data_IF_728402697297
#
_entry.id   IF_728402697297
#
_cell.length_a   1.000
_cell.length_b   1.000
_cell.length_c   1.000
_cell.angle_alpha   90.00
_cell.angle_beta   90.00
_cell.angle_gamma   90.00
#
_symmetry.space_group_name_H-M   'P 1'
#
loop_
_entity.id
_entity.type
_entity.pdbx_description
1 polymer ?
#
# COMPACT_ATOMS: atom_id res chain seq x y z
N UNK A 1 -1.13 34.97 16.50
CA UNK A 1 -0.43 33.87 14.97
C UNK A 1 -0.99 32.66 16.03
N UNK A 2 -1.99 32.14 14.86
CA UNK A 2 -2.13 30.41 15.12
C UNK A 2 -2.32 30.01 13.98
N UNK A 3 -1.39 29.47 13.28
CA UNK A 3 -1.64 27.96 12.31
C UNK A 3 -2.78 26.72 12.43
N UNK A 4 -3.64 27.11 11.96
CA UNK A 4 -4.78 25.80 12.11
C UNK A 4 -4.31 25.20 10.59
N UNK A 5 -3.57 24.08 11.07
CA UNK A 5 -3.27 22.90 10.19
C UNK A 5 -4.81 22.55 10.03
N UNK A 6 -4.90 22.60 8.66
CA UNK A 6 -6.48 22.30 8.16
C UNK A 6 -6.31 20.41 7.84
N UNK A 7 -7.23 19.55 9.03
CA UNK A 7 -7.57 18.73 8.86
C UNK A 7 -7.88 18.36 7.34
N UNK A 8 -7.64 18.14 6.39
CA UNK A 8 -7.79 17.84 5.11
C UNK A 8 -7.81 15.92 4.49
N UNK A 9 -8.06 15.56 5.35
CA UNK A 9 -8.48 14.32 4.79
C UNK A 9 -10.15 13.47 5.40
N UNK A 10 -11.01 14.11 4.79
CA UNK A 10 -12.29 13.68 5.08
C UNK A 10 -12.84 12.31 3.50
N UNK A 11 -12.56 11.38 4.04
CA UNK A 11 -14.00 10.37 3.83
C UNK A 11 -13.60 9.58 2.09
N UNK A 12 -13.33 8.39 2.30
CA UNK A 12 -13.90 6.61 1.68
C UNK A 12 -12.80 6.46 0.33
N UNK A 13 -11.87 5.28 0.64
CA UNK A 13 -10.98 4.56 -0.14
C UNK A 13 -12.34 3.58 -0.52
N UNK A 14 -13.52 3.80 -1.01
CA UNK A 14 -14.06 2.53 -1.61
C UNK A 14 -14.14 2.58 -2.98
N UNK A 15 -13.65 3.56 -3.75
CA UNK A 15 -13.98 3.35 -4.93
C UNK A 15 -12.62 2.89 -5.77
N UNK A 16 -11.27 2.75 -4.95
CA UNK A 16 -10.11 2.56 -5.91
C UNK A 16 -10.18 1.05 -5.62
N UNK A 17 -9.79 0.51 -4.61
CA UNK A 17 -10.19 -1.14 -4.46
C UNK A 17 -11.22 -2.19 -4.69
N UNK A 18 -12.39 -2.08 -4.83
CA UNK A 18 -13.17 -2.45 -5.67
C UNK A 18 -12.83 -2.56 -7.07
N UNK A 19 -12.40 -1.22 -7.63
CA UNK A 19 -12.27 -1.06 -9.00
C UNK A 19 -10.47 -0.71 -9.62
N UNK A 20 -9.88 -1.19 -8.83
CA UNK A 20 -8.13 -0.78 -9.15
C UNK A 20 -7.56 -2.08 -9.84
N UNK A 21 -8.21 -3.15 -9.04
CA UNK A 21 -7.66 -4.38 -10.21
C UNK A 21 -8.23 -4.82 -11.86
N UNK A 22 -9.82 -4.34 -11.47
CA UNK A 22 -10.47 -4.64 -12.57
C UNK A 22 -11.33 -3.24 -13.82
N UNK A 23 -11.11 -2.49 -13.00
CA UNK A 23 -11.65 -1.16 -13.63
C UNK A 23 -10.73 -0.23 -14.45
N UNK A 24 -9.50 -0.19 -13.62
CA UNK A 24 -8.51 0.94 -13.98
C UNK A 24 -7.67 0.66 -15.36
N UNK A 25 -7.77 -0.64 -15.34
CA UNK A 25 -7.19 -1.30 -17.41
C UNK A 25 -7.74 -1.11 -18.15
N UNK A 26 -8.89 -1.44 -18.45
CA UNK A 26 -9.95 -1.42 -19.09
C UNK A 26 -10.22 0.21 -19.77
N UNK A 27 -10.05 1.10 -18.84
CA UNK A 27 -10.69 2.66 -19.15
C UNK A 27 -8.87 3.15 -20.50
N UNK A 28 -7.31 2.87 -19.78
CA UNK A 28 -6.65 3.18 -20.45
C UNK A 28 -6.17 2.07 -21.41
N UNK A 29 -6.39 0.58 -21.66
CA UNK A 29 -6.61 0.41 -22.69
C UNK A 29 -7.29 1.30 -24.20
N UNK A 30 -8.15 2.00 -23.86
CA UNK A 30 -9.16 2.66 -24.86
C UNK A 30 -8.96 3.80 -25.34
N UNK A 31 -7.75 4.40 -24.51
CA UNK A 31 -6.80 5.84 -24.79
C UNK A 31 -5.74 5.73 -26.55
N UNK A 32 -6.23 6.40 -27.52
CA UNK A 32 -5.14 6.46 -27.85
C UNK A 32 -3.76 7.11 -27.95
N UNK A 33 -2.58 6.29 -28.47
CA UNK A 33 -1.24 6.97 -27.62
C UNK A 33 -0.87 8.39 -27.74
N UNK A 34 -0.73 8.87 -27.14
CA UNK A 34 -0.22 10.21 -26.95
C UNK A 34 0.85 10.53 -27.17
N UNK A 35 1.42 10.91 -28.06
CA UNK A 35 2.88 11.03 -28.75
C UNK A 35 3.44 12.09 -27.55
N UNK A 36 4.88 11.09 -28.15
CA UNK A 36 5.60 11.51 -26.95
C UNK A 36 6.51 13.13 -27.37
N UNK A 37 6.41 14.02 -27.01
CA UNK A 37 7.71 14.96 -27.33
C UNK A 37 9.03 14.00 -27.27
N UNK A 38 9.58 15.00 -28.25
CA UNK A 38 11.27 14.21 -28.16
C UNK A 38 11.96 14.47 -27.03
N UNK A 39 12.97 13.95 -26.19
CA UNK A 39 13.54 13.65 -25.23
C UNK A 39 14.75 14.49 -25.48
N UNK A 40 15.44 15.86 -25.10
CA UNK A 40 16.49 15.85 -25.38
C UNK A 40 17.71 15.08 -24.55
N UNK A 41 18.52 14.50 -25.21
CA UNK A 41 19.97 13.92 -24.55
C UNK A 41 20.78 14.68 -23.81
N UNK A 42 20.46 15.37 -22.60
CA UNK A 42 21.29 16.18 -21.95
C UNK A 42 21.16 15.65 -20.48
N UNK A 43 22.62 14.72 -20.01
CA UNK A 43 22.19 13.89 -18.55
C UNK A 43 23.15 15.06 -18.17
N UNK A 44 22.91 15.83 -16.96
CA UNK A 44 23.36 16.23 -16.16
C UNK A 44 25.23 15.74 -15.47
N UNK A 45 25.93 15.94 -15.16
CA UNK A 45 27.10 15.47 -14.48
C UNK A 45 26.22 14.40 -13.39
N UNK A 46 27.05 13.19 -12.72
CA UNK A 46 26.74 12.81 -11.16
C UNK A 46 26.91 13.35 -9.92
N UNK A 47 26.50 14.29 -9.15
CA UNK A 47 26.32 14.71 -7.86
C UNK A 47 27.09 13.51 -6.91
N UNK A 48 28.29 13.85 -6.58
CA UNK A 48 28.55 12.67 -5.46
C UNK A 48 27.55 12.58 -4.25
N UNK A 49 27.24 11.21 -3.90
CA UNK A 49 26.40 11.33 -3.05
C UNK A 49 27.35 12.02 -1.26
N UNK A 50 26.59 13.15 -0.44
CA UNK A 50 26.86 13.19 0.73
C UNK A 50 27.01 12.02 1.48
N UNK A 51 28.06 11.88 2.60
CA UNK A 51 28.20 10.18 3.05
C UNK A 51 27.13 10.23 4.04
N UNK A 52 26.38 8.99 3.85
CA UNK A 52 25.20 8.78 4.41
C UNK A 52 25.49 8.32 5.83
N UNK A 53 25.08 8.61 7.10
CA UNK A 53 24.96 7.94 8.50
C UNK A 53 24.71 6.78 8.59
N UNK A 54 26.18 6.30 9.09
CA UNK A 54 25.96 4.64 9.05
C UNK A 54 25.40 4.29 10.12
N UNK A 55 24.29 3.15 9.60
CA UNK A 55 23.05 2.67 10.42
C UNK A 55 23.84 1.75 11.31
N UNK A 56 23.28 1.72 13.31
CA UNK A 56 23.58 1.67 14.05
C UNK A 56 23.42 -0.21 14.11
N UNK A 57 24.34 -1.20 13.83
CA UNK A 57 24.19 -2.66 13.32
C UNK A 57 23.42 -3.30 14.17
N UNK A 58 22.87 -3.10 15.01
CA UNK A 58 22.32 -3.95 15.96
C UNK A 58 20.47 -4.17 15.54
N UNK A 59 20.14 -3.28 14.41
CA UNK A 59 19.11 -3.22 13.72
C UNK A 59 19.10 -3.59 12.80
N UNK A 60 19.77 -4.58 12.03
CA UNK A 60 20.01 -4.49 10.65
C UNK A 60 19.07 -5.26 9.71
N UNK A 61 17.77 -4.84 9.57
CA UNK A 61 16.67 -5.32 8.83
C UNK A 61 17.00 -4.50 7.51
N UNK A 62 18.12 -3.48 7.66
CA UNK A 62 17.72 -2.53 6.59
C UNK A 62 18.54 -3.10 5.49
N UNK A 63 19.44 -4.01 5.67
CA UNK A 63 20.34 -4.70 4.12
C UNK A 63 18.83 -5.67 3.85
N UNK A 64 17.70 -6.38 4.46
CA UNK A 64 16.74 -7.25 4.15
C UNK A 64 15.90 -5.62 3.21
N UNK A 65 15.42 -4.75 3.59
CA UNK A 65 14.85 -3.73 3.03
C UNK A 65 15.29 -2.75 1.95
N UNK A 66 16.66 -3.28 1.57
CA UNK A 66 17.07 -3.24 0.23
C UNK A 66 17.12 -3.57 -0.74
N UNK A 67 16.78 -4.43 -0.36
CA UNK A 67 16.93 -6.14 -1.41
C UNK A 67 15.94 -5.66 -1.99
N UNK A 68 14.93 -7.11 -2.75
CA UNK A 68 13.99 -6.88 -3.38
C UNK A 68 12.88 -6.92 -2.32
N UNK A 69 12.15 -5.69 -2.78
CA UNK A 69 10.86 -5.74 -1.93
C UNK A 69 9.71 -7.01 -2.09
N UNK A 70 9.47 -7.40 -3.15
CA UNK A 70 8.66 -8.21 -3.79
C UNK A 70 9.09 -10.00 -3.20
N UNK A 71 10.30 -10.01 -2.70
CA UNK A 71 10.64 -11.04 -1.93
C UNK A 71 10.29 -11.10 -0.52
N UNK A 72 9.44 -10.04 0.11
CA UNK A 72 8.60 -9.73 1.52
C UNK A 72 7.63 -9.74 1.20
N UNK A 73 6.96 -9.82 0.33
CA UNK A 73 5.51 -9.86 0.21
C UNK A 73 5.00 -11.74 0.55
N UNK A 74 3.95 -11.63 1.83
CA UNK A 74 3.38 -12.73 1.77
C UNK A 74 2.96 -13.93 0.53
N UNK A 75 3.12 -15.31 0.06
CA UNK A 75 2.98 -15.95 -0.28
C UNK A 75 0.98 -16.45 -0.06
N UNK A 76 0.14 -17.01 -1.12
CA UNK A 76 -1.03 -16.43 -0.72
C UNK A 76 -1.09 -18.31 -0.15
N UNK A 77 -2.16 -18.75 0.26
CA UNK A 77 -2.22 -20.34 0.40
C UNK A 77 -2.14 -20.97 -0.51
N UNK A 78 -1.74 -22.07 -0.39
CA UNK A 78 -1.76 -23.08 -1.08
C UNK A 78 -3.12 -23.62 -2.15
N UNK A 79 -4.44 -23.30 -2.09
CA UNK A 79 -5.76 -23.52 -2.55
C UNK A 79 -5.93 -22.15 -2.98
N UNK A 80 -5.44 -20.93 -3.11
CA UNK A 80 -5.36 -19.69 -3.79
C UNK A 80 -4.61 -19.82 -5.19
N UNK A 81 -5.27 -19.22 -5.89
CA UNK A 81 -4.81 -18.53 -7.18
C UNK A 81 -4.65 -17.01 -7.42
N UNK A 82 -3.59 -16.75 -7.90
CA UNK A 82 -3.19 -15.63 -8.41
C UNK A 82 -4.05 -14.77 -8.96
N UNK A 83 -4.15 -13.38 -8.68
CA UNK A 83 -5.51 -12.41 -9.20
C UNK A 83 -5.77 -12.62 -10.97
N UNK A 84 -6.03 -12.95 -11.57
CA UNK A 84 -5.96 -12.81 -13.57
C UNK A 84 -5.78 -12.04 -13.51
N UNK A 85 -5.89 -10.78 -13.64
CA UNK A 85 -5.86 -9.25 -13.66
C UNK A 85 -4.13 -8.48 -13.47
N UNK A 86 -3.58 -9.33 -12.54
CA UNK A 86 -2.26 -9.03 -12.08
C UNK A 86 -1.00 -9.83 -12.12
N UNK A 87 -0.11 -9.59 -12.52
CA UNK A 87 1.18 -10.41 -12.51
C UNK A 87 1.56 -10.83 -10.88
N UNK A 88 1.82 -12.25 -10.69
CA UNK A 88 2.02 -12.51 -9.07
C UNK A 88 3.35 -11.47 -8.53
N UNK A 89 3.25 -11.11 -7.33
CA UNK A 89 4.10 -10.37 -6.80
C UNK A 89 4.75 -9.50 -7.88
N UNK A 90 3.95 -8.03 -7.88
CA UNK A 90 3.89 -6.93 -9.28
C UNK A 90 5.02 -5.73 -8.71
N UNK A 91 5.46 -5.04 -9.18
CA UNK A 91 5.85 -3.56 -8.45
C UNK A 91 4.57 -2.21 -8.69
N UNK A 92 4.36 -1.47 -7.69
CA UNK A 92 3.27 -0.28 -7.80
C UNK A 92 3.79 1.16 -8.25
N UNK A 93 2.93 1.48 -9.20
CA UNK A 93 3.95 2.90 -9.68
C UNK A 93 3.26 3.30 -8.32
N UNK A 94 4.09 4.57 -8.44
CA UNK A 94 3.51 6.27 -6.79
C UNK A 94 1.97 6.90 -7.72
N UNK A 95 1.70 6.48 -9.10
CA UNK A 95 0.32 6.65 -9.69
C UNK A 95 -0.78 5.84 -9.12
N UNK A 96 -0.13 4.36 -9.27
CA UNK A 96 -1.45 3.28 -9.43
C UNK A 96 -1.52 3.56 -7.54
N UNK A 97 -0.69 3.52 -6.91
CA UNK A 97 -1.01 3.60 -5.75
C UNK A 97 -1.76 4.69 -4.93
N UNK A 98 -1.58 5.98 -5.76
CA UNK A 98 -2.61 7.56 -5.53
C UNK A 98 -3.84 7.22 -6.23
N UNK A 99 -3.85 6.54 -7.14
CA UNK A 99 -5.29 6.13 -7.19
C UNK A 99 -6.03 5.31 -6.12
N UNK A 100 -5.99 5.03 -5.00
CA UNK A 100 -6.50 4.34 -3.83
C UNK A 100 -7.54 5.36 -3.28
N UNK A 101 -6.76 6.57 -3.22
CA UNK A 101 -7.50 7.52 -2.92
C UNK A 101 -8.36 8.51 -3.64
N UNK A 102 -9.24 9.55 -2.44
CA UNK A 102 -10.46 9.84 -3.20
C UNK A 102 -9.85 10.95 -4.24
N UNK A 103 -8.79 11.68 -4.52
CA UNK A 103 -8.12 13.06 -4.85
C UNK A 103 -6.71 12.72 -5.10
N UNK A 104 -6.49 11.47 -6.16
CA UNK A 104 -5.45 10.85 -6.75
C UNK A 104 -3.84 11.78 -6.95
N UNK A 105 -4.56 13.35 -7.61
CA UNK A 105 -3.52 14.03 -8.19
C UNK A 105 -3.04 14.80 -6.40
N UNK A 106 -3.54 15.06 -5.35
CA UNK A 106 -3.14 15.18 -3.89
C UNK A 106 -2.63 13.77 -3.35
N UNK A 107 -2.50 12.98 -3.83
CA UNK A 107 -2.46 11.74 -2.87
C UNK A 107 -0.68 11.76 -3.98
N UNK A 108 -0.57 11.88 -5.16
CA UNK A 108 0.69 11.36 -5.82
C UNK A 108 1.37 12.90 -5.34
N UNK A 109 0.89 13.58 -5.35
CA UNK A 109 1.96 15.01 -4.66
C UNK A 109 1.93 15.11 -3.08
N UNK A 110 0.97 14.57 -2.29
CA UNK A 110 1.83 13.90 -0.65
C UNK A 110 2.93 13.02 -1.01
N UNK A 111 2.44 11.79 -1.35
CA UNK A 111 2.98 10.79 -2.11
C UNK A 111 4.85 10.66 -1.97
N UNK A 112 5.13 12.08 -3.16
CA UNK A 112 6.49 12.12 -3.54
C UNK A 112 6.78 13.19 -2.25
N UNK A 113 5.99 14.14 -1.47
CA UNK A 113 6.69 14.54 -0.25
C UNK A 113 7.17 14.09 0.87
N UNK A 114 6.63 12.89 0.92
CA UNK A 114 6.86 11.70 2.14
C UNK A 114 8.05 11.35 1.70
N UNK A 115 8.83 11.14 0.61
CA UNK A 115 9.33 10.42 0.04
C UNK A 115 9.26 9.08 -0.26
N UNK A 116 8.11 9.04 -0.81
CA UNK A 116 7.99 7.33 -1.90
C UNK A 116 9.36 7.23 -2.66
N UNK A 117 9.54 5.93 -2.03
CA UNK A 117 10.89 4.95 -2.86
C UNK A 117 10.55 3.94 -4.24
N UNK A 118 9.39 3.15 -3.31
CA UNK A 118 8.98 2.20 -4.55
C UNK A 118 7.83 1.54 -3.36
N UNK A 119 7.10 0.46 -4.17
CA UNK A 119 5.96 -0.43 -3.81
C UNK A 119 5.90 -1.15 -4.09
N UNK A 120 5.53 -2.66 -3.65
CA UNK A 120 5.32 -3.68 -4.16
C UNK A 120 3.71 -4.13 -3.71
N UNK A 121 3.46 -5.33 -4.63
CA UNK A 121 2.02 -5.94 -4.39
C UNK A 121 2.00 -7.26 -4.72
N UNK A 122 0.86 -7.93 -3.79
CA UNK A 122 0.27 -9.89 -4.21
C UNK A 122 -0.78 -9.01 -4.27
N UNK A 123 -1.88 -10.07 -5.48
CA UNK A 123 -2.92 -10.27 -4.61
C UNK A 123 -3.34 -12.07 -4.91
N UNK A 124 -4.08 -12.39 -4.51
CA UNK A 124 -4.44 -13.64 -4.78
C UNK A 124 -5.85 -13.87 -4.18
N UNK A 125 -6.60 -14.96 -4.78
CA UNK A 125 -8.23 -15.42 -4.66
C UNK A 125 -8.19 -16.79 -3.91
N UNK A 126 -8.64 -16.91 -2.74
CA UNK A 126 -9.52 -18.27 -2.27
C UNK A 126 -10.65 -18.47 -2.98
N UNK A 127 -10.67 -20.02 -2.75
CA UNK A 127 -11.68 -20.65 -3.51
C UNK A 127 -13.25 -19.91 -3.24
N UNK A 128 -13.65 -19.56 -2.19
CA UNK A 128 -14.89 -18.48 -1.84
C UNK A 128 -14.99 -17.15 -2.55
N UNK A 129 -13.74 -16.81 -3.20
CA UNK A 129 -13.99 -16.08 -3.90
C UNK A 129 -13.63 -14.86 -3.06
N UNK A 130 -12.71 -14.80 -1.72
CA UNK A 130 -12.05 -13.86 -1.27
C UNK A 130 -10.71 -13.46 -1.84
N UNK A 131 -10.82 -12.05 -2.32
CA UNK A 131 -9.91 -11.27 -2.75
C UNK A 131 -8.53 -10.88 -1.70
N UNK A 132 -7.59 -10.96 -1.68
CA UNK A 132 -6.81 -10.48 -0.61
C UNK A 132 -5.41 -9.84 -1.26
N UNK A 133 -5.26 -8.52 -1.18
CA UNK A 133 -4.47 -7.72 -1.48
C UNK A 133 -3.68 -7.15 -0.29
N UNK A 134 -2.24 -7.47 -0.90
CA UNK A 134 -1.16 -6.85 0.07
C UNK A 134 -0.11 -5.75 -0.15
N UNK A 135 0.16 -4.51 -0.24
CA UNK A 135 1.24 -3.49 -0.45
C UNK A 135 2.10 -3.57 0.40
N UNK A 136 3.57 -3.61 0.46
CA UNK A 136 4.58 -3.09 0.89
C UNK A 136 5.02 -1.75 0.42
N UNK A 137 4.90 -0.26 0.60
CA UNK A 137 5.54 0.92 0.46
C UNK A 137 6.52 1.12 1.36
N UNK A 138 7.48 1.67 0.57
CA UNK A 138 9.00 1.96 1.20
C UNK A 138 8.83 3.34 0.97
N UNK A 139 9.45 4.36 1.78
CA UNK A 139 9.42 5.47 1.87
C UNK A 139 11.41 6.21 2.26
N UNK A 140 11.47 6.73 1.98
CA UNK A 140 13.09 7.02 2.04
C UNK A 140 13.30 8.01 3.86
N UNK A 141 12.11 8.27 4.39
CA UNK A 141 12.54 8.21 6.16
C UNK A 141 11.74 7.35 6.34
N UNK A 142 11.51 7.54 8.40
CA UNK A 142 11.01 6.45 8.96
C UNK A 142 9.60 7.39 9.17
N UNK A 143 10.28 8.73 9.11
CA UNK A 143 9.15 10.09 8.86
C UNK A 143 8.04 9.74 8.05
N UNK A 144 8.53 9.83 6.45
CA UNK A 144 7.65 9.72 5.71
C UNK A 144 7.17 8.70 5.68
N UNK A 145 7.09 8.00 5.95
CA UNK A 145 6.41 6.37 6.48
C UNK A 145 5.43 6.46 7.41
N UNK A 146 6.22 6.75 8.50
CA UNK A 146 4.97 7.74 9.30
C UNK A 146 3.76 8.48 9.28
N UNK A 147 4.18 9.61 8.65
CA UNK A 147 3.03 10.53 8.27
C UNK A 147 1.94 9.61 7.10
N UNK A 148 2.65 8.35 5.79
CA UNK A 148 1.63 7.70 5.08
C UNK A 148 0.65 7.00 6.25
N UNK A 149 1.49 6.37 7.20
CA UNK A 149 0.62 5.45 8.25
C UNK A 149 -0.05 6.21 8.86
N UNK A 150 -0.16 7.51 9.59
CA UNK A 150 -1.15 8.13 9.97
C UNK A 150 -2.08 8.48 9.16
N UNK A 151 -2.18 8.59 7.98
CA UNK A 151 -3.08 9.38 6.81
C UNK A 151 -4.31 8.17 6.42
N UNK A 152 -2.98 6.59 6.26
CA UNK A 152 -3.78 5.72 5.51
C UNK A 152 -4.27 5.48 7.02
N UNK A 153 -4.22 5.08 8.36
CA UNK A 153 -4.80 4.93 9.16
C UNK A 153 -6.39 5.87 10.14
N UNK A 154 -6.26 6.45 9.07
CA UNK A 154 -7.17 7.73 9.49
C UNK A 154 -8.46 7.18 8.57
N UNK A 155 -8.03 7.31 7.39
CA UNK A 155 -8.92 6.78 6.19
C UNK A 155 -9.37 5.91 6.07
N UNK A 156 -8.62 4.65 6.80
CA UNK A 156 -9.25 3.17 7.05
C UNK A 156 -9.86 3.19 8.08
N UNK A 157 -10.42 4.01 9.13
CA UNK A 157 -10.38 4.21 10.06
C UNK A 157 -10.34 3.26 11.23
N UNK A 158 -8.75 2.74 10.76
CA UNK A 158 -8.22 1.56 11.28
C UNK A 158 -7.80 2.25 13.13
N UNK A 159 -8.95 1.79 13.50
CA UNK A 159 -8.37 2.45 15.40
C UNK A 159 -8.92 1.12 16.31
N UNK A 160 -9.33 0.03 15.93
CA UNK A 160 -10.22 -0.97 16.32
C UNK A 160 -9.46 -2.01 16.92
N UNK A 161 -8.51 -2.42 16.68
CA UNK A 161 -7.36 -4.03 17.13
C UNK A 161 -6.22 -3.84 16.80
N UNK A 162 -5.52 -4.03 17.50
CA UNK A 162 -4.07 -3.74 17.25
C UNK A 162 -3.57 -5.51 17.72
N UNK A 163 -2.84 -6.12 16.14
CA UNK A 163 -1.76 -7.19 16.56
C UNK A 163 -0.82 -7.37 16.98
N UNK A 164 -1.13 -8.54 18.28
CA UNK A 164 0.24 -8.76 18.76
C UNK A 164 1.71 -8.99 18.17
N UNK A 165 2.69 -7.96 18.65
CA UNK A 165 4.22 -8.25 18.21
C UNK A 165 4.29 -7.08 17.70
N UNK A 166 3.08 -6.62 16.67
CA UNK A 166 3.39 -5.95 15.34
C UNK A 166 3.91 -4.08 15.57
N UNK A 167 3.75 -4.36 16.84
CA UNK A 167 4.16 -2.61 17.86
C UNK A 167 3.40 -1.48 17.18
N UNK A 168 2.84 -1.40 15.70
CA UNK A 168 2.00 -0.72 15.46
C UNK A 168 1.11 -0.41 14.24
N UNK A 169 0.65 -2.22 14.59
CA UNK A 169 -0.62 -2.81 14.16
C UNK A 169 -1.43 -2.28 13.86
N UNK A 170 -2.64 -1.98 12.86
CA UNK A 170 -4.06 -1.95 13.23
C UNK A 170 -4.46 -2.55 12.41
N UNK A 171 -5.96 -3.48 12.76
CA UNK A 171 -7.04 -4.36 11.92
C UNK A 171 -8.03 -3.40 12.28
N UNK A 172 -9.03 -3.37 10.84
CA UNK A 172 -10.35 -2.74 11.25
C UNK A 172 -11.33 -3.52 10.14
N UNK A 173 -12.24 -3.48 10.20
CA UNK A 173 -13.61 -4.25 8.57
C UNK A 173 -15.02 -3.19 9.21
N UNK A 174 -15.17 -2.55 7.49
CA UNK A 174 -16.49 -2.39 7.34
C UNK A 174 -17.77 -2.91 7.21
N UNK A 175 -18.61 -2.94 8.25
CA UNK A 175 -19.77 -3.79 8.56
C UNK A 175 -21.01 -3.42 7.52
N UNK A 176 -20.59 -2.41 6.31
CA UNK A 176 -21.26 -1.81 5.82
C UNK A 176 -20.96 -2.72 4.02
N UNK A 177 -21.59 -2.47 3.37
CA UNK A 177 -21.26 -2.91 1.99
C UNK A 177 -20.67 -2.20 0.69
N UNK A 178 -19.82 -1.77 0.12
CA UNK A 178 -19.40 -0.84 -1.12
C UNK A 178 -20.36 -0.84 -2.16
N UNK A 179 -20.55 0.06 -2.48
CA UNK A 179 -21.24 0.25 -3.86
C UNK A 179 -21.30 -1.50 -4.83
N UNK A 180 -19.88 -1.60 -4.50
CA UNK A 180 -20.20 -2.79 -5.66
C UNK A 180 -20.18 -3.94 -5.20
N UNK A 181 -21.03 -4.08 -3.66
CA UNK A 181 -21.87 -5.17 -3.31
C UNK A 181 -20.70 -6.02 -2.07
N UNK A 182 -19.25 -5.56 -1.99
CA UNK A 182 -18.16 -6.20 -1.26
C UNK A 182 -18.39 -6.05 -0.04
N UNK A 183 -18.02 -6.42 1.18
CA UNK A 183 -17.01 -6.39 2.59
C UNK A 183 -15.83 -6.19 2.32
N UNK A 184 -15.37 -5.06 3.04
CA UNK A 184 -13.71 -4.70 3.23
C UNK A 184 -13.39 -5.18 4.60
N UNK A 185 -12.14 -5.13 4.40
CA UNK A 185 -11.40 -5.46 5.83
C UNK A 185 -9.93 -4.85 5.86
N UNK A 186 -9.24 -4.62 6.63
CA UNK A 186 -7.65 -3.73 6.21
C UNK A 186 -7.09 -4.11 7.43
N UNK A 187 -5.35 -4.18 7.15
CA UNK A 187 -4.58 -4.39 7.99
C UNK A 187 -3.43 -3.25 7.72
N UNK A 188 -2.72 -2.82 8.10
CA UNK A 188 -1.76 -1.82 8.47
C UNK A 188 -0.73 -2.11 9.57
N UNK A 189 0.43 -1.79 9.21
CA UNK A 189 1.82 -2.19 10.25
C UNK A 189 2.74 -0.88 9.33
N UNK A 190 3.31 -0.10 10.59
CA UNK A 190 4.82 0.39 10.28
C UNK A 190 5.76 -0.41 10.72
N UNK A 191 6.86 -0.51 9.50
CA UNK A 191 7.67 -0.82 10.28
C UNK A 191 9.24 -0.37 9.50
N UNK A 192 9.90 0.73 9.78
CA UNK A 192 11.01 1.74 9.56
C UNK A 192 10.56 2.13 8.85
N UNK A 193 11.03 2.39 7.95
CA UNK A 193 10.77 3.00 6.45
C UNK A 193 9.51 2.36 5.67
N UNK A 194 9.07 1.19 5.64
CA UNK A 194 8.08 0.43 5.40
C UNK A 194 6.79 0.70 5.60
N UNK A 195 5.73 1.02 5.23
CA UNK A 195 4.07 0.30 5.59
C UNK A 195 3.98 -0.34 4.74
N UNK A 196 3.66 -1.53 5.87
CA UNK A 196 2.36 -2.68 5.11
C UNK A 196 0.73 -2.44 4.98
N UNK A 197 0.19 -2.65 4.02
CA UNK A 197 -1.26 -2.63 3.83
C UNK A 197 -1.90 -3.85 3.40
N UNK A 198 -3.04 -4.25 4.13
CA UNK A 198 -3.63 -5.49 3.36
C UNK A 198 -5.03 -4.79 3.21
N UNK A 199 -5.33 -5.62 2.46
CA UNK A 199 -7.06 -5.11 2.03
C UNK A 199 -7.74 -6.35 1.64
N UNK A 200 -8.77 -7.14 2.03
CA UNK A 200 -9.30 -8.03 2.17
C UNK A 200 -11.07 -7.72 1.68
N UNK A 201 -11.43 -8.06 0.54
CA UNK A 201 -12.67 -8.20 -0.20
C UNK A 201 -13.20 -9.26 -0.23
N UNK A 202 -14.40 -9.27 0.20
CA UNK A 202 -15.65 -10.70 0.05
C UNK A 202 -16.88 -10.15 -0.30
N UNK A 203 -17.70 -11.37 -0.77
CA UNK A 203 -19.13 -11.42 -0.67
C UNK A 203 -19.90 -11.84 0.45
N UNK A 204 -19.61 -12.54 0.83
CA UNK A 204 -20.05 -13.40 1.84
C UNK A 204 -20.48 -12.32 3.46
N UNK A 205 -19.66 -11.91 3.60
CA UNK A 205 -19.79 -10.79 5.02
C UNK A 205 -18.85 -10.21 5.02
N UNK A 206 -18.60 -9.27 6.39
CA UNK A 206 -17.29 -8.53 7.01
C UNK A 206 -16.43 -9.42 7.52
N UNK A 207 -14.87 -9.23 6.49
CA UNK A 207 -13.87 -10.53 7.08
C UNK A 207 -13.90 -10.38 8.37
N UNK A 208 -13.40 -11.69 9.03
CA UNK A 208 -13.03 -11.87 10.07
C UNK A 208 -11.84 -10.86 11.10
N UNK A 209 -12.01 -10.29 12.14
CA UNK A 209 -10.71 -9.81 12.55
C UNK A 209 -9.82 -10.48 12.94
N UNK A 210 -9.99 -11.85 13.36
CA UNK A 210 -9.31 -12.58 13.44
C UNK A 210 -8.20 -13.39 12.19
N UNK A 211 -8.69 -13.44 10.78
CA UNK A 211 -8.47 -13.68 9.86
C UNK A 211 -7.56 -12.23 9.47
N UNK A 212 -7.99 -11.11 9.32
CA UNK A 212 -7.26 -9.73 9.45
C UNK A 212 -5.46 -9.76 10.49
N UNK A 213 -5.36 -10.03 11.65
CA UNK A 213 -4.81 -10.08 12.16
C UNK A 213 -3.78 -11.19 12.23
N UNK A 214 -4.33 -12.59 11.44
CA UNK A 214 -3.11 -13.55 11.25
C UNK A 214 -2.67 -12.97 10.36
N UNK A 215 -3.30 -12.43 8.66
CA UNK A 215 -2.42 -11.94 8.38
C UNK A 215 -1.61 -10.96 8.13
N UNK A 216 -2.20 -9.88 8.79
CA UNK A 216 -0.98 -9.23 9.14
C UNK A 216 0.20 -8.99 9.69
N UNK A 217 -0.31 -10.18 10.65
CA UNK A 217 0.94 -10.23 11.40
C UNK A 217 2.08 -11.23 10.90
N UNK A 218 1.31 -11.77 9.89
CA UNK A 218 2.47 -13.21 9.26
C UNK A 218 3.41 -12.07 8.38
N UNK A 219 2.57 -10.85 7.59
CA UNK A 219 3.29 -10.39 6.80
C UNK A 219 4.28 -9.52 7.68
N UNK A 220 3.90 -8.41 8.43
CA UNK A 220 4.78 -8.00 9.82
C UNK A 220 6.07 -8.86 10.17
N UNK A 221 5.86 -10.11 10.59
CA UNK A 221 7.00 -10.78 11.00
C UNK A 221 8.10 -11.31 9.66
N UNK A 222 7.57 -10.91 8.25
CA UNK A 222 8.45 -10.70 7.50
C UNK A 222 9.04 -10.01 7.00
N UNK A 223 9.06 -8.85 7.85
CA UNK A 223 9.83 -7.26 7.28
C UNK A 223 10.81 -7.25 8.49
#
# INVERSE_FOLDING_TARGET
MKRRTGSLFSSAVALGLAGGVAGGFAVQYSRPPTPLPPVPHTVAAAVAPAAAEKPDPKTDDGAKLDGDLRELLLDGPADAHDSPLLPARSWVTIGHLAEYFEHPDRALATLNEEGFRRAARTVWVRPDGTQVELDLVQFRSTDGAGQFFSETKDVMNAWTTTPAGTGTGYVAQDTEKTTLGDYVGYGLVQHGTVVEQLFVTRKAGPPELGDLMEITKEQADRL
#
